data_IF_547589370199
#
_entry.id   IF_547589370199
#
_cell.length_a   1.000
_cell.length_b   1.000
_cell.length_c   1.000
_cell.angle_alpha   90.00
_cell.angle_beta   90.00
_cell.angle_gamma   90.00
#
_symmetry.space_group_name_H-M   'P 1'
#
loop_
_entity.id
_entity.type
_entity.pdbx_description
1 polymer ?
#
# COMPACT_ATOMS: atom_id res chain seq x y z
N UNK A 1 -43.74 -12.56 -0.49
CA UNK A 1 -43.39 -11.31 -0.80
C UNK A 1 -41.85 -11.89 -1.16
N UNK A 2 -40.95 -11.47 -2.03
CA UNK A 2 -39.65 -10.85 -1.75
C UNK A 2 -39.00 -9.74 -1.70
N UNK A 3 -38.05 -9.81 -0.87
CA UNK A 3 -37.64 -8.66 -0.52
C UNK A 3 -36.58 -8.36 -1.61
N UNK A 4 -36.96 -6.83 -2.63
CA UNK A 4 -36.24 -6.61 -3.46
C UNK A 4 -34.94 -5.27 -2.92
N UNK A 5 -33.68 -5.94 -3.19
CA UNK A 5 -32.55 -5.34 -2.98
C UNK A 5 -32.10 -4.33 -3.84
N UNK A 6 -33.32 -3.17 -3.80
CA UNK A 6 -33.13 -1.65 -4.04
C UNK A 6 -32.60 -1.23 -3.63
N UNK A 7 -30.78 -0.42 -2.85
CA UNK A 7 -30.16 0.07 -1.91
C UNK A 7 -28.75 -0.30 -2.41
N UNK A 8 -28.32 0.43 -3.90
CA UNK A 8 -28.08 1.49 -3.53
C UNK A 8 -27.05 2.67 -2.40
N UNK A 9 -26.22 2.40 -2.84
CA UNK A 9 -24.87 2.82 -2.71
C UNK A 9 -24.76 4.44 -2.27
N UNK A 10 -26.30 5.00 -1.87
CA UNK A 10 -26.45 6.06 -1.34
C UNK A 10 -27.18 6.90 0.05
N UNK A 11 -27.27 6.13 0.57
CA UNK A 11 -27.32 6.79 2.39
C UNK A 11 -26.24 7.23 2.81
N UNK A 12 -26.57 8.42 3.28
CA UNK A 12 -25.91 9.44 4.07
C UNK A 12 -24.65 8.86 5.26
N UNK A 13 -24.46 7.98 5.64
CA UNK A 13 -22.72 7.20 6.09
C UNK A 13 -22.13 7.25 5.02
N UNK A 14 -21.00 7.05 5.37
CA UNK A 14 -19.74 6.55 4.48
C UNK A 14 -19.99 5.76 3.46
N UNK A 15 -19.80 5.81 2.05
CA UNK A 15 -20.11 4.81 0.66
C UNK A 15 -20.09 3.60 1.18
N UNK A 16 -21.07 2.46 1.33
CA UNK A 16 -20.25 1.17 1.52
C UNK A 16 -19.28 0.66 0.63
N UNK A 17 -18.26 0.08 1.10
CA UNK A 17 -16.86 -0.30 0.64
C UNK A 17 -17.47 -2.01 -0.22
N UNK A 18 -16.90 -1.59 -1.67
CA UNK A 18 -17.91 -2.61 -2.54
C UNK A 18 -16.42 -3.32 -2.99
N UNK A 19 -16.26 -4.63 -2.87
CA UNK A 19 -15.25 -5.35 -2.68
C UNK A 19 -15.14 -6.52 -3.61
N UNK A 20 -14.77 -6.80 -4.86
CA UNK A 20 -14.89 -8.03 -5.42
C UNK A 20 -13.94 -9.29 -5.33
N UNK A 21 -14.22 -10.26 -4.44
CA UNK A 21 -13.53 -11.22 -3.68
C UNK A 21 -12.79 -12.52 -4.94
N UNK A 22 -12.76 -12.11 -6.05
CA UNK A 22 -12.44 -13.59 -7.06
C UNK A 22 -11.38 -12.81 -6.96
N UNK A 23 -9.98 -13.34 -7.91
CA UNK A 23 -8.92 -13.31 -8.17
C UNK A 23 -8.46 -12.02 -8.41
N UNK A 24 -7.29 -11.71 -8.55
CA UNK A 24 -7.08 -10.29 -8.97
C UNK A 24 -6.94 -10.59 -11.07
N UNK A 25 -6.32 -11.60 -11.37
CA UNK A 25 -6.70 -12.11 -12.83
C UNK A 25 -8.37 -11.73 -13.22
N UNK A 26 -9.19 -12.43 -12.76
CA UNK A 26 -10.34 -12.31 -12.98
C UNK A 26 -11.52 -10.88 -12.65
N UNK A 27 -10.93 -10.13 -11.93
CA UNK A 27 -11.06 -8.74 -11.89
C UNK A 27 -10.53 -7.40 -12.58
N UNK A 28 -9.03 -8.27 -13.24
CA UNK A 28 -8.75 -7.42 -13.92
C UNK A 28 -9.00 -7.87 -15.66
N UNK A 29 -9.44 -8.72 -15.76
CA UNK A 29 -9.84 -9.53 -16.98
C UNK A 29 -11.55 -9.05 -16.78
N UNK A 30 -12.18 -8.43 -15.59
CA UNK A 30 -13.82 -7.87 -16.09
C UNK A 30 -14.26 -7.80 -14.56
N UNK A 31 -14.08 -6.40 -13.91
CA UNK A 31 -15.37 -5.95 -12.74
C UNK A 31 -16.42 -4.83 -13.02
N UNK A 32 -16.52 -5.16 -11.99
CA UNK A 32 -18.31 -4.24 -11.42
C UNK A 32 -17.82 -2.41 -11.19
N UNK A 33 -18.08 -1.74 -11.74
CA UNK A 33 -17.46 -0.07 -11.55
C UNK A 33 -17.58 0.08 -10.32
N UNK A 34 -16.58 0.66 -10.05
CA UNK A 34 -16.48 1.22 -8.72
C UNK A 34 -16.12 0.07 -7.41
N UNK A 35 -15.87 -1.30 -7.96
CA UNK A 35 -15.42 -2.26 -6.87
C UNK A 35 -14.05 -1.92 -6.67
N UNK A 36 -13.38 -2.58 -5.56
CA UNK A 36 -11.80 -2.82 -5.28
C UNK A 36 -11.78 -4.21 -5.39
N UNK A 37 -10.73 -4.71 -5.78
CA UNK A 37 -9.70 -5.83 -5.77
C UNK A 37 -9.84 -6.29 -4.23
N UNK A 38 -10.83 -7.34 -3.64
CA UNK A 38 -9.98 -7.62 -2.15
C UNK A 38 -10.04 -9.13 -2.45
N UNK A 39 -9.30 -10.61 -2.48
CA UNK A 39 -9.26 -11.70 -2.91
C UNK A 39 -9.87 -11.95 -1.15
N UNK A 40 -11.09 -13.02 -1.32
CA UNK A 40 -11.70 -13.45 -0.09
C UNK A 40 -10.72 -14.16 1.04
N UNK A 41 -9.77 -15.04 0.82
CA UNK A 41 -9.08 -15.29 2.00
C UNK A 41 -8.44 -13.86 2.20
N UNK A 42 -7.51 -12.53 1.60
CA UNK A 42 -6.50 -11.81 1.81
C UNK A 42 -7.83 -10.70 2.66
N UNK A 43 -8.94 -10.48 2.02
CA UNK A 43 -9.91 -9.26 2.72
C UNK A 43 -10.67 -10.03 4.13
N UNK A 44 -10.50 -11.83 4.41
CA UNK A 44 -10.58 -11.95 5.63
C UNK A 44 -9.48 -11.97 6.62
N UNK A 45 -8.08 -12.24 6.31
CA UNK A 45 -7.04 -12.28 6.57
C UNK A 45 -6.50 -11.29 7.17
N UNK A 46 -6.41 -9.90 5.91
CA UNK A 46 -6.01 -8.55 6.38
C UNK A 46 -7.41 -7.23 5.82
N UNK A 47 -8.33 -7.88 6.80
CA UNK A 47 -9.79 -6.65 6.92
C UNK A 47 -9.56 -5.52 7.37
N UNK A 48 -8.72 -5.24 8.13
CA UNK A 48 -8.35 -3.83 8.47
C UNK A 48 -7.19 -3.05 7.15
N UNK A 49 -6.82 -3.88 6.37
CA UNK A 49 -6.07 -3.05 5.38
C UNK A 49 -7.02 -2.69 4.42
N UNK A 50 -7.97 -2.99 4.01
CA UNK A 50 -9.51 -3.12 2.87
C UNK A 50 -10.27 -2.05 3.50
N UNK A 51 -11.01 -2.54 4.99
CA UNK A 51 -11.78 -1.83 5.59
C UNK A 51 -11.57 -1.52 6.77
N UNK A 52 -11.01 -0.55 7.11
CA UNK A 52 -10.57 0.41 8.19
C UNK A 52 -11.02 1.07 9.07
N UNK A 53 -12.64 1.32 8.78
CA UNK A 53 -13.84 2.40 9.45
C UNK A 53 -14.42 1.14 10.18
N UNK A 54 -14.40 0.27 11.35
CA UNK A 54 -14.73 -0.17 12.14
C UNK A 54 -16.19 0.38 11.83
N UNK A 55 -17.49 -0.87 12.17
CA UNK A 55 -18.96 -0.88 11.44
C UNK A 55 -19.40 -0.21 10.49
N UNK A 56 -18.24 -0.35 9.43
CA UNK A 56 -18.78 0.74 8.13
C UNK A 56 -19.64 -0.98 7.35
N UNK A 57 -20.18 -0.35 6.67
CA UNK A 57 -21.15 -2.14 5.89
C UNK A 57 -19.99 -2.38 4.60
N UNK A 58 -20.05 -3.56 4.26
CA UNK A 58 -19.45 -4.29 3.40
C UNK A 58 -20.12 -4.62 2.27
N UNK A 59 -20.00 -4.58 1.29
CA UNK A 59 -21.03 -5.22 -0.07
C UNK A 59 -19.87 -6.02 -1.02
N UNK A 60 -20.08 -7.07 -0.96
CA UNK A 60 -18.64 -8.39 -1.41
C UNK A 60 -19.59 -8.57 -3.10
N UNK A 61 -18.55 -8.98 -4.02
CA UNK A 61 -19.26 -9.30 -5.44
C UNK A 61 -18.02 -10.65 -5.58
N UNK A 62 -19.27 -11.36 -6.25
CA UNK A 62 -18.56 -12.81 -7.06
C UNK A 62 -19.46 -12.61 -8.23
N UNK A 63 -19.11 -13.82 -9.09
CA UNK A 63 -19.77 -14.17 -10.11
C UNK A 63 -20.61 -15.77 -10.03
N UNK A 64 -19.76 -16.33 -8.89
CA UNK A 64 -20.44 -17.94 -8.75
C UNK A 64 -21.32 -17.91 -7.37
N UNK A 65 -22.10 -17.15 -6.52
CA UNK A 65 -22.18 -16.54 -5.72
C UNK A 65 -22.07 -17.59 -4.57
N UNK A 66 -20.40 -18.21 -4.61
CA UNK A 66 -19.81 -18.82 -3.71
C UNK A 66 -19.18 -18.39 -2.82
N UNK A 67 -18.54 -17.25 -3.57
CA UNK A 67 -16.92 -16.57 -2.65
C UNK A 67 -17.58 -15.38 -1.40
N UNK A 68 -18.29 -14.44 -2.25
CA UNK A 68 -18.96 -13.54 -1.81
C UNK A 68 -20.14 -14.07 -0.58
N UNK A 69 -20.22 -15.36 -0.40
CA UNK A 69 -20.96 -15.78 0.35
C UNK A 69 -20.25 -16.85 1.66
N UNK A 70 -19.04 -17.09 1.19
CA UNK A 70 -18.45 -17.69 2.19
C UNK A 70 -17.55 -16.73 2.84
N UNK A 71 -16.66 -15.78 1.75
CA UNK A 71 -16.25 -14.51 2.53
C UNK A 71 -16.96 -13.48 3.34
N UNK A 72 -18.38 -13.65 3.10
CA UNK A 72 -19.47 -12.80 4.01
C UNK A 72 -20.13 -13.12 5.15
N UNK A 73 -19.99 -14.63 5.21
CA UNK A 73 -19.79 -15.38 6.29
C UNK A 73 -18.61 -15.58 7.53
N UNK A 74 -17.36 -15.11 7.02
CA UNK A 74 -16.67 -14.96 8.06
C UNK A 74 -16.40 -13.89 8.50
N UNK A 75 -16.63 -12.52 8.34
CA UNK A 75 -16.71 -11.40 8.04
C UNK A 75 -17.95 -10.56 9.11
N UNK A 76 -18.71 -11.03 8.96
CA UNK A 76 -20.05 -11.45 9.67
C UNK A 76 -19.63 -11.41 10.99
N UNK A 77 -19.34 -12.97 11.07
CA UNK A 77 -18.95 -13.31 12.45
C UNK A 77 -17.20 -12.79 13.30
N UNK A 78 -17.08 -11.85 12.58
CA UNK A 78 -15.93 -10.73 12.83
C UNK A 78 -16.76 -9.30 13.22
N UNK A 79 -18.04 -9.45 13.44
CA UNK A 79 -18.87 -8.27 13.76
C UNK A 79 -19.38 -7.68 12.40
N UNK A 80 -18.46 -7.73 11.23
CA UNK A 80 -19.43 -6.53 10.36
C UNK A 80 -20.76 -6.82 9.85
N UNK A 81 -21.17 -5.46 9.59
CA UNK A 81 -22.79 -5.41 8.38
C UNK A 81 -21.79 -5.95 7.13
N UNK A 82 -22.45 -7.18 6.35
CA UNK A 82 -22.36 -7.69 5.00
C UNK A 82 -23.46 -7.54 4.17
N UNK A 83 -23.07 -7.19 3.28
CA UNK A 83 -24.23 -7.30 1.99
C UNK A 83 -23.40 -8.37 0.77
N UNK A 84 -24.20 -9.27 0.12
CA UNK A 84 -23.86 -9.52 -1.47
C UNK A 84 -24.70 -8.92 -2.43
N UNK A 85 -24.05 -8.82 -3.68
CA UNK A 85 -24.77 -8.82 -4.83
C UNK A 85 -24.45 -10.40 -5.70
N UNK A 86 -25.44 -10.28 -5.50
CA UNK A 86 -25.93 -11.93 -6.27
C UNK A 86 -26.38 -11.48 -7.27
N UNK A 87 -25.11 -12.72 -8.44
CA UNK A 87 -25.80 -13.06 -9.96
C UNK A 87 -25.43 -11.54 -10.89
N UNK A 88 -23.90 -11.54 -10.75
CA UNK A 88 -23.48 -10.12 -11.69
C UNK A 88 -23.32 -10.89 -12.54
N UNK A 89 -24.11 -10.43 -13.96
CA UNK A 89 -24.08 -10.60 -15.62
C UNK A 89 -22.81 -9.91 -15.89
N UNK A 90 -22.19 -10.91 -16.99
CA UNK A 90 -20.77 -10.59 -17.73
C UNK A 90 -20.52 -9.47 -18.13
N UNK A 91 -22.60 -8.87 -18.51
CA UNK A 91 -22.34 -7.11 -18.91
C UNK A 91 -22.31 -6.25 -17.48
N UNK A 92 -22.62 -6.78 -16.47
CA UNK A 92 -22.16 -5.72 -15.08
C UNK A 92 -20.78 -5.83 -15.04
N UNK A 93 -20.01 -6.23 -15.03
CA UNK A 93 -18.12 -6.83 -15.07
C UNK A 93 -17.48 -5.92 -16.38
N UNK A 94 -18.37 -5.01 -16.60
CA UNK A 94 -17.82 -3.86 -17.59
C UNK A 94 -16.35 -3.02 -17.71
N UNK A 95 -15.67 -3.14 -16.32
CA UNK A 95 -14.48 -2.45 -16.75
C UNK A 95 -13.35 -3.08 -16.81
N UNK A 96 -11.92 -2.70 -17.05
CA UNK A 96 -11.25 -3.89 -17.11
C UNK A 96 -9.41 -3.24 -16.22
N UNK A 97 -8.82 -4.10 -16.67
CA UNK A 97 -7.45 -3.55 -15.52
C UNK A 97 -7.76 -3.48 -13.95
N UNK A 98 -6.70 -2.79 -13.47
CA UNK A 98 -6.70 -1.99 -12.05
C UNK A 98 -6.71 -0.79 -12.29
N UNK A 99 -7.64 -0.34 -11.43
CA UNK A 99 -7.87 1.32 -11.43
C UNK A 99 -6.56 1.95 -11.13
N UNK A 100 -6.04 3.21 -11.29
CA UNK A 100 -5.40 3.94 -10.39
C UNK A 100 -6.02 4.23 -9.28
N UNK A 101 -4.86 3.97 -8.11
CA UNK A 101 -5.55 5.03 -6.91
C UNK A 101 -6.18 6.23 -7.04
N UNK A 102 -6.80 6.48 -6.40
CA UNK A 102 -7.23 7.90 -6.13
C UNK A 102 -6.74 8.56 -4.97
N UNK A 103 -5.98 9.77 -5.60
CA UNK A 103 -4.93 10.47 -4.50
C UNK A 103 -5.38 11.55 -4.55
N UNK A 104 -5.14 12.34 -3.00
CA UNK A 104 -5.17 13.80 -3.28
C UNK A 104 -4.37 14.16 -4.80
N UNK A 105 -4.61 16.18 -5.03
CA UNK A 105 -3.75 16.50 -5.52
C UNK A 105 -2.59 16.71 -5.20
N UNK A 106 -1.47 16.25 -5.86
CA UNK A 106 -0.12 16.39 -5.73
C UNK A 106 0.46 17.85 -5.54
N UNK A 107 1.42 18.13 -4.52
CA UNK A 107 2.25 19.52 -5.13
C UNK A 107 2.78 20.13 -6.27
N UNK A 108 2.91 20.85 -6.63
CA UNK A 108 3.57 21.51 -7.86
C UNK A 108 5.15 21.16 -7.62
N UNK A 109 6.00 20.53 -8.51
CA UNK A 109 6.99 19.86 -8.60
C UNK A 109 7.67 20.50 -9.66
N UNK A 110 8.85 20.89 -9.57
CA UNK A 110 10.07 21.14 -10.65
C UNK A 110 10.17 19.86 -11.01
N UNK A 111 10.37 18.98 -11.78
CA UNK A 111 10.87 17.35 -12.50
C UNK A 111 11.96 17.89 -12.89
N UNK A 112 12.76 16.93 -12.93
CA UNK A 112 14.21 16.40 -13.45
C UNK A 112 13.83 15.08 -14.20
N UNK A 113 14.18 14.98 -15.60
CA UNK A 113 14.70 13.61 -16.30
C UNK A 113 15.43 12.89 -15.98
N UNK A 114 15.57 10.62 -16.13
CA UNK A 114 16.38 10.45 -15.53
C UNK A 114 17.78 10.71 -16.65
N UNK A 115 18.14 11.00 -17.42
CA UNK A 115 18.65 11.34 -18.16
C UNK A 115 19.64 12.66 -17.73
N UNK A 116 18.52 14.19 -17.33
CA UNK A 116 19.54 15.09 -16.82
C UNK A 116 19.82 14.72 -15.36
N UNK A 117 19.15 13.88 -14.20
CA UNK A 117 19.82 13.62 -13.12
C UNK A 117 21.23 12.86 -13.04
N UNK A 118 21.30 11.77 -13.90
CA UNK A 118 22.55 11.46 -14.44
C UNK A 118 23.40 12.05 -14.90
N UNK A 119 23.47 13.27 -15.62
CA UNK A 119 24.84 14.24 -15.90
C UNK A 119 25.02 14.54 -14.67
N UNK A 120 23.62 15.37 -13.94
CA UNK A 120 23.87 16.62 -12.70
C UNK A 120 24.86 15.74 -11.84
N UNK A 121 24.14 13.89 -11.32
CA UNK A 121 25.43 13.27 -10.71
C UNK A 121 26.67 13.15 -11.34
N UNK A 122 27.30 13.52 -12.04
CA UNK A 122 28.80 13.25 -12.52
C UNK A 122 29.58 14.56 -11.91
N UNK A 123 28.52 15.47 -11.55
CA UNK A 123 29.16 16.77 -10.56
C UNK A 123 28.75 16.73 -8.88
N UNK A 124 29.93 16.96 -7.62
CA UNK A 124 29.26 16.90 -6.75
C UNK A 124 28.53 18.11 -6.71
N UNK A 125 27.15 18.00 -5.71
CA UNK A 125 26.42 18.80 -5.00
C UNK A 125 24.83 18.22 -4.84
N UNK A 126 24.40 16.98 -5.85
CA UNK A 126 23.40 16.84 -6.25
C UNK A 126 22.90 15.70 -4.54
N UNK A 127 22.18 15.59 -4.03
CA UNK A 127 21.78 14.21 -2.80
C UNK A 127 20.37 13.54 -3.68
N UNK A 128 20.53 12.28 -3.50
CA UNK A 128 19.03 11.68 -4.01
C UNK A 128 18.39 11.13 -2.75
N UNK A 129 17.25 11.64 -2.19
CA UNK A 129 16.22 10.52 -1.45
C UNK A 129 15.12 10.02 -2.08
N UNK A 130 15.83 8.99 -1.79
CA UNK A 130 15.02 7.50 -2.26
C UNK A 130 13.85 6.99 -1.17
N UNK A 131 12.47 7.77 -1.64
CA UNK A 131 11.32 7.32 -0.61
C UNK A 131 10.45 5.58 -0.85
N UNK A 132 11.11 4.67 -1.67
CA UNK A 132 10.24 3.49 -1.79
C UNK A 132 10.42 3.22 -0.12
N UNK A 133 10.09 1.64 -0.50
CA UNK A 133 10.36 0.45 0.70
C UNK A 133 12.12 0.21 0.92
N UNK A 134 12.09 -0.11 2.11
CA UNK A 134 13.44 -0.65 2.15
C UNK A 134 13.88 -1.45 1.50
N UNK A 135 13.24 -2.99 1.60
CA UNK A 135 13.20 -3.82 0.58
C UNK A 135 13.29 -3.62 -0.68
N UNK A 136 13.06 -2.69 -1.43
CA UNK A 136 12.94 -1.84 -3.04
C UNK A 136 14.10 -1.44 -2.86
N UNK A 137 14.52 -0.53 -2.45
CA UNK A 137 16.18 -0.14 -2.27
C UNK A 137 17.03 -0.82 -2.01
N UNK A 138 16.94 -2.14 -1.56
CA UNK A 138 18.35 -2.81 -1.41
C UNK A 138 18.01 -3.94 -2.55
N UNK A 139 17.41 -4.32 -2.69
CA UNK A 139 17.20 -4.49 -3.85
C UNK A 139 17.58 -4.20 -5.36
N UNK A 140 17.20 -2.75 -5.56
CA UNK A 140 17.62 -1.73 -6.70
C UNK A 140 17.46 -0.17 -5.96
N UNK A 141 18.45 0.62 -6.54
CA UNK A 141 18.37 1.86 -6.21
C UNK A 141 19.34 2.50 -7.40
N UNK A 142 19.39 3.92 -7.62
CA UNK A 142 20.17 4.78 -8.04
C UNK A 142 21.35 5.08 -7.31
N UNK A 143 22.64 4.72 -7.66
CA UNK A 143 23.80 4.70 -7.21
C UNK A 143 24.22 5.93 -6.63
N UNK A 144 24.27 6.08 -5.40
CA UNK A 144 24.80 7.41 -4.21
C UNK A 144 22.89 7.21 -3.53
N UNK A 145 22.31 7.43 -3.88
CA UNK A 145 20.98 7.13 -3.38
C UNK A 145 20.95 7.09 -1.69
N UNK A 146 20.01 7.96 -0.82
CA UNK A 146 19.91 7.98 0.15
C UNK A 146 19.10 7.06 0.50
N UNK A 147 18.57 5.93 1.19
CA UNK A 147 16.47 5.51 1.86
C UNK A 147 16.56 6.64 2.84
N UNK A 148 15.34 6.85 2.80
CA UNK A 148 14.32 7.31 4.22
C UNK A 148 12.94 6.94 4.20
N UNK A 149 12.50 6.72 5.44
CA UNK A 149 11.11 6.85 5.76
C UNK A 149 10.78 8.51 5.44
N UNK A 150 9.29 9.00 4.93
CA UNK A 150 9.44 10.26 5.08
C UNK A 150 9.15 10.52 6.70
N UNK A 151 8.47 9.76 7.48
CA UNK A 151 8.15 10.36 8.98
C UNK A 151 9.48 10.25 9.63
N UNK A 152 10.64 10.23 8.76
CA UNK A 152 12.16 10.44 9.47
C UNK A 152 12.73 11.03 8.98
N UNK A 153 12.08 11.70 7.99
CA UNK A 153 13.36 12.92 7.04
C UNK A 153 13.83 13.60 7.85
N UNK A 154 13.83 14.29 8.81
CA UNK A 154 14.28 15.18 9.66
C UNK A 154 15.78 14.31 10.64
N UNK A 155 15.32 12.94 11.10
CA UNK A 155 16.55 12.35 11.52
C UNK A 155 17.41 11.99 10.18
N UNK A 156 16.40 11.51 8.95
CA UNK A 156 17.66 11.28 7.79
C UNK A 156 18.80 12.48 7.89
N UNK A 157 18.71 13.68 7.59
CA UNK A 157 18.92 14.93 7.18
C UNK A 157 20.13 15.25 7.93
N UNK A 158 20.03 14.62 8.92
CA UNK A 158 21.42 14.83 10.51
C UNK A 158 22.66 13.81 10.21
N UNK A 159 22.16 12.66 9.28
CA UNK A 159 23.61 11.98 8.97
C UNK A 159 23.56 12.18 7.54
N UNK A 160 23.00 12.57 6.64
CA UNK A 160 22.89 13.11 4.95
C UNK A 160 23.82 14.16 4.63
N UNK A 161 24.70 14.26 3.92
CA UNK A 161 25.65 15.15 3.89
C UNK A 161 24.84 16.18 3.53
N UNK A 162 25.43 17.71 3.63
CA UNK A 162 24.94 18.88 3.53
C UNK A 162 24.82 18.31 1.01
N UNK A 163 23.97 19.16 0.92
CA UNK A 163 23.88 19.49 -0.71
C UNK A 163 23.58 20.76 -1.02
N UNK A 164 23.62 20.81 -2.36
CA UNK A 164 23.60 22.39 -2.81
C UNK A 164 22.10 21.78 -3.56
N UNK A 165 21.83 21.09 -3.41
CA UNK A 165 20.08 20.42 -4.43
C UNK A 165 19.70 19.09 -3.94
N UNK A 166 18.78 18.76 -3.65
CA UNK A 166 18.30 17.42 -3.59
C UNK A 166 17.27 17.05 -4.71
N UNK A 167 17.26 15.55 -5.18
CA UNK A 167 16.20 15.34 -6.18
C UNK A 167 15.81 14.19 -4.85
N UNK A 168 14.61 14.09 -5.27
CA UNK A 168 13.80 12.99 -4.72
C UNK A 168 13.21 12.01 -5.66
N UNK A 169 12.81 11.00 -5.18
CA UNK A 169 12.29 9.74 -6.19
C UNK A 169 11.87 8.84 -5.18
N UNK A 170 10.78 7.45 -5.58
CA UNK A 170 10.50 6.98 -5.30
C UNK A 170 10.01 5.44 -6.56
N UNK A 171 9.78 4.64 -6.09
CA UNK A 171 9.16 3.60 -7.74
C UNK A 171 8.82 4.29 -8.69
N UNK A 172 7.92 4.97 -8.57
CA UNK A 172 6.77 5.61 -9.54
C UNK A 172 7.17 7.50 -9.43
N UNK A 173 7.70 7.78 -8.45
CA UNK A 173 7.61 9.36 -8.16
C UNK A 173 6.13 9.46 -7.26
N UNK A 174 5.43 8.58 -7.10
CA UNK A 174 4.24 9.19 -6.48
C UNK A 174 4.61 9.96 -5.38
N UNK A 175 4.91 9.11 -4.16
CA UNK A 175 5.33 9.29 -2.52
C UNK A 175 5.71 10.64 -2.74
N UNK A 176 7.16 10.32 -3.35
CA UNK A 176 8.37 11.53 -3.66
C UNK A 176 7.63 12.59 -3.81
N UNK A 177 6.81 12.77 -4.46
CA UNK A 177 6.09 14.02 -4.77
C UNK A 177 5.56 14.77 -3.91
N UNK A 178 4.90 14.02 -2.28
CA UNK A 178 4.48 14.49 -1.07
C UNK A 178 5.64 15.30 -0.36
N UNK A 179 6.71 14.35 -0.24
CA UNK A 179 7.99 14.54 0.23
C UNK A 179 8.29 16.23 0.26
N UNK A 180 8.59 17.04 -1.10
CA UNK A 180 9.14 17.85 -1.77
C UNK A 180 8.95 18.94 -0.81
N UNK A 181 7.79 19.44 -0.17
CA UNK A 181 7.84 20.86 -0.05
C UNK A 181 8.50 20.52 1.42
N UNK A 182 8.35 19.24 2.11
CA UNK A 182 9.11 19.12 3.35
C UNK A 182 10.16 18.94 2.88
N UNK A 183 10.83 18.26 2.61
CA UNK A 183 12.59 18.24 2.25
C UNK A 183 12.95 20.09 1.57
N UNK A 184 12.35 20.64 0.95
CA UNK A 184 12.71 21.92 0.84
C UNK A 184 12.80 22.97 2.13
N UNK A 185 11.49 22.40 2.71
CA UNK A 185 11.12 23.79 4.15
C UNK A 185 12.69 23.09 4.87
N UNK A 186 13.05 22.24 5.28
CA UNK A 186 13.76 21.63 6.22
C UNK A 186 15.52 21.83 5.93
N UNK A 187 15.87 21.45 4.20
CA UNK A 187 16.92 21.79 3.67
C UNK A 187 17.37 23.49 3.53
N UNK A 188 16.08 24.35 3.37
CA UNK A 188 16.31 25.49 2.51
C UNK A 188 16.99 25.30 1.09
N UNK A 189 16.83 24.49 0.50
CA UNK A 189 17.96 24.15 -0.63
C UNK A 189 16.34 23.66 -2.29
N UNK A 190 16.88 24.17 -3.00
CA UNK A 190 16.18 23.49 -4.39
C UNK A 190 16.06 21.54 -4.51
N UNK A 191 14.92 21.52 -4.19
CA UNK A 191 14.36 20.07 -4.91
C UNK A 191 13.40 19.99 -6.21
N UNK A 192 14.40 18.87 -6.83
CA UNK A 192 13.71 18.76 -7.79
C UNK A 192 12.71 16.97 -8.14
N UNK A 193 11.85 16.47 -8.77
CA UNK A 193 11.41 15.85 -8.70
C UNK A 193 12.09 14.61 -9.74
N UNK A 194 12.19 13.41 -9.64
CA UNK A 194 12.87 12.05 -10.41
C UNK A 194 11.55 12.03 -11.33
N UNK A 195 11.67 12.36 -12.86
CA UNK A 195 10.34 12.46 -13.88
C UNK A 195 10.18 10.59 -13.50
N UNK A 196 8.78 10.08 -13.57
CA UNK A 196 8.74 8.52 -13.64
C UNK A 196 9.59 7.75 -12.54
N UNK A 197 10.29 8.78 -11.77
CA UNK A 197 11.14 7.97 -10.47
C UNK A 197 11.60 6.89 -10.57
N UNK A 198 12.35 5.80 -10.10
CA UNK A 198 13.62 5.19 -9.81
C UNK A 198 13.49 3.63 -11.22
N UNK A 199 11.91 3.31 -11.77
CA UNK A 199 11.33 2.68 -12.56
C UNK A 199 11.48 3.23 -14.17
N UNK A 200 11.48 4.74 -14.08
CA UNK A 200 12.09 5.49 -15.30
C UNK A 200 13.28 5.73 -15.99
N UNK A 201 13.95 5.71 -14.02
CA UNK A 201 15.82 5.22 -14.38
C UNK A 201 15.91 4.19 -14.63
N UNK A 202 15.15 2.97 -14.77
CA UNK A 202 15.42 1.33 -15.04
C UNK A 202 14.81 1.64 -16.62
N UNK A 203 14.25 2.37 -16.85
CA UNK A 203 13.60 1.81 -18.29
C UNK A 203 14.90 2.70 -19.15
N UNK A 204 15.29 3.93 -18.65
CA UNK A 204 16.50 4.12 -19.23
C UNK A 204 17.32 3.18 -19.46
N UNK A 205 17.75 2.48 -18.95
CA UNK A 205 19.31 1.74 -19.04
C UNK A 205 20.08 2.00 -18.22
N UNK A 206 20.13 3.22 -17.31
CA UNK A 206 21.11 4.00 -16.44
C UNK A 206 21.53 2.82 -15.29
N UNK A 207 22.77 3.16 -14.26
CA UNK A 207 22.78 2.42 -13.78
C UNK A 207 22.31 2.22 -12.53
N UNK A 208 22.48 0.91 -11.31
CA UNK A 208 21.96 0.75 -10.32
C UNK A 208 22.86 0.68 -9.74
N UNK A 209 22.74 0.46 -8.26
CA UNK A 209 23.40 0.16 -6.70
C UNK A 209 22.40 -1.02 -6.17
N UNK A 210 22.91 -1.50 -5.85
CA UNK A 210 22.43 -2.92 -4.20
C UNK A 210 22.75 -2.65 -2.84
N UNK A 211 22.44 -3.20 -2.08
CA UNK A 211 22.79 -3.57 -0.97
C UNK A 211 22.18 -2.29 0.00
N UNK A 212 22.58 -2.46 1.52
CA UNK A 212 22.32 -1.47 2.25
C UNK A 212 23.18 0.10 2.23
N UNK A 213 23.85 0.16 1.00
CA UNK A 213 24.51 1.33 1.30
C UNK A 213 23.45 2.43 1.50
N UNK A 214 23.68 3.51 1.86
CA UNK A 214 23.09 4.84 1.77
C UNK A 214 21.56 4.60 2.61
N UNK A 215 21.05 3.67 3.62
CA UNK A 215 20.45 3.81 4.72
C UNK A 215 20.83 4.72 5.93
N UNK A 216 19.65 6.17 5.70
CA UNK A 216 20.23 6.99 6.51
C UNK A 216 19.31 6.90 7.81
N UNK A 217 18.53 6.22 7.75
CA UNK A 217 17.76 5.42 9.12
C UNK A 217 17.22 3.77 9.03
N UNK A 218 17.37 3.74 10.41
CA UNK A 218 16.87 1.89 10.67
C UNK A 218 15.27 1.85 9.86
N UNK A 219 15.84 0.29 9.27
CA UNK A 219 14.60 -0.22 8.73
C UNK A 219 13.03 -0.56 9.54
N UNK A 220 12.54 0.05 9.95
CA UNK A 220 11.23 -0.01 10.54
C UNK A 220 10.47 0.20 9.70
N UNK A 221 10.33 0.36 7.90
CA UNK A 221 8.94 0.58 7.46
C UNK A 221 8.05 -0.80 6.72
N UNK A 222 8.50 -2.27 7.52
CA UNK A 222 8.24 -3.26 7.21
C UNK A 222 7.94 -4.30 8.45
N UNK A 223 6.85 -4.91 8.99
CA UNK A 223 7.03 -5.67 10.24
C UNK A 223 7.73 -6.96 9.83
N UNK A 224 8.55 -7.58 10.33
CA UNK A 224 9.28 -9.12 9.35
C UNK A 224 8.00 -10.08 9.82
N UNK A 225 7.19 -10.43 9.02
CA UNK A 225 6.24 -11.29 9.71
C UNK A 225 7.15 -12.91 9.92
N UNK A 226 6.65 -13.12 10.92
CA UNK A 226 7.57 -14.80 10.96
C UNK A 226 6.74 -15.84 10.27
N UNK A 227 5.88 -15.72 9.80
CA UNK A 227 4.91 -16.66 8.40
C UNK A 227 5.56 -15.97 7.23
N UNK A 228 6.08 -15.51 6.75
CA UNK A 228 6.47 -14.66 5.67
C UNK A 228 7.92 -15.33 5.57
N UNK A 229 8.18 -16.06 4.25
CA UNK A 229 9.60 -16.55 3.93
C UNK A 229 10.05 -17.71 4.90
N UNK A 230 11.65 -17.66 4.42
CA UNK A 230 12.05 -19.02 4.61
C UNK A 230 13.39 -19.06 5.77
N UNK A 231 13.73 -17.65 5.95
CA UNK A 231 14.46 -17.21 6.58
C UNK A 231 14.64 -16.49 8.09
N UNK A 232 13.51 -16.84 8.72
CA UNK A 232 13.08 -16.30 10.44
C UNK A 232 13.77 -17.49 10.92
N UNK A 233 13.96 -17.09 12.06
CA UNK A 233 14.58 -18.08 13.19
C UNK A 233 13.60 -19.13 13.84
N UNK A 234 13.83 -19.88 14.51
CA UNK A 234 12.83 -21.25 15.21
C UNK A 234 12.35 -20.66 16.25
N UNK A 235 12.97 -19.76 16.91
CA UNK A 235 12.36 -19.09 18.22
C UNK A 235 11.41 -17.79 17.77
N UNK A 236 11.45 -16.94 16.75
CA UNK A 236 10.56 -16.29 16.13
C UNK A 236 9.38 -16.83 15.47
N UNK A 237 9.47 -17.72 14.93
CA UNK A 237 8.33 -18.38 14.50
C UNK A 237 7.66 -19.21 15.91
N UNK A 238 8.23 -20.23 16.72
CA UNK A 238 7.50 -20.60 17.85
C UNK A 238 6.93 -19.26 18.63
N UNK A 239 7.74 -18.16 19.06
CA UNK A 239 6.53 -16.90 19.67
C UNK A 239 5.55 -16.53 18.91
N UNK A 240 5.38 -16.58 17.53
CA UNK A 240 4.56 -15.78 16.90
C UNK A 240 3.42 -16.75 17.13
N UNK A 241 3.64 -18.79 17.73
CA UNK A 241 2.38 -19.30 17.42
C UNK A 241 2.16 -19.30 19.14
N UNK A 242 3.17 -18.98 20.06
CA UNK A 242 2.44 -18.30 21.36
C UNK A 242 1.90 -17.33 21.64
N UNK A 243 2.15 -15.97 20.81
CA UNK A 243 1.25 -15.13 20.98
C UNK A 243 0.02 -15.09 20.36
N UNK A 244 -0.30 -15.79 19.21
CA UNK A 244 -1.92 -16.33 18.58
C UNK A 244 -2.45 -17.22 19.46
N UNK A 245 -1.71 -18.16 20.27
CA UNK A 245 -2.55 -19.18 21.59
C UNK A 245 -3.06 -18.04 22.26
N UNK A 246 -2.16 -16.71 22.82
CA UNK A 246 -2.63 -16.33 23.75
C UNK A 246 -3.96 -15.44 23.38
N UNK A 247 -4.37 -15.32 21.89
CA UNK A 247 -5.28 -14.26 21.57
C UNK A 247 -6.63 -14.02 21.74
N UNK A 248 -7.00 -15.16 22.22
CA UNK A 248 -8.68 -15.22 22.43
C UNK A 248 -8.40 -14.51 24.20
N UNK A 249 -7.63 -14.97 25.62
CA UNK A 249 -7.35 -14.39 26.12
C UNK A 249 -7.73 -12.41 26.25
N UNK A 250 -6.85 -12.47 25.17
CA UNK A 250 -6.63 -10.73 25.09
C UNK A 250 -7.87 -10.30 24.30
N UNK A 251 -8.68 -10.63 23.58
CA UNK A 251 -10.00 -10.60 23.30
C UNK A 251 -10.98 -10.67 24.39
N UNK A 252 -10.85 -11.52 25.18
CA UNK A 252 -12.13 -11.24 26.36
C UNK A 252 -11.57 -10.15 27.59
N UNK A 253 -10.42 -9.90 27.29
CA UNK A 253 -9.92 -8.81 27.88
C UNK A 253 -10.34 -7.17 27.24
N UNK A 254 -10.37 -7.40 26.08
CA UNK A 254 -10.77 -6.34 25.77
C UNK A 254 -12.09 -6.01 25.40
N UNK A 255 -12.68 -7.10 25.14
CA UNK A 255 -14.47 -6.83 25.28
C UNK A 255 -15.16 -6.31 24.21
N UNK A 256 -14.65 -5.41 23.31
CA UNK A 256 -15.11 -4.56 22.45
C UNK A 256 -15.33 -5.33 20.96
N UNK A 257 -14.70 -6.73 20.52
CA UNK A 257 -14.83 -7.08 19.68
C UNK A 257 -16.09 -7.46 18.43
N UNK A 258 -16.82 -8.28 19.43
CA UNK A 258 -17.98 -8.52 18.90
C UNK A 258 -18.55 -10.01 18.21
N UNK A 259 -17.56 -10.46 17.99
CA UNK A 259 -17.08 -11.41 17.27
C UNK A 259 -18.04 -12.87 17.76
N UNK A 260 -18.40 -13.58 16.98
CA UNK A 260 -19.50 -14.94 17.38
C UNK A 260 -19.10 -15.68 16.15
N UNK A 261 -19.07 -17.19 16.32
CA UNK A 261 -18.92 -18.24 15.94
C UNK A 261 -20.16 -19.16 15.54
N UNK A 262 -20.49 -19.41 14.44
CA UNK A 262 -22.45 -19.61 14.08
C UNK A 262 -21.55 -21.47 14.22
#
# INVERSE_FOLDING_TARGET
MRPRCNAGCSRATAPPSCFDVRSPEEYAAGHYPGSLSAPGGQLVQETDHFASVRGARIVLLDDDGIRAAITGSWLAQMGWETARLSALSTSQLSKRGVPAAEVPPGPQAEEISPAQLAQQLEEPGTVVLDFTTSANFVARHIPGAWWLTRSQLRQALEVIPPAQRYVVTCGSSLLARYAMPEVAALTGKPVQLLTGGTLAWIAAGLPLAHGDSGLAVERRDRYRRPYEGTDNSAEAMQAYLEWEYGLVDQLARDGTHGFRVL
#
